data_IF_568008166418
#
_entry.id   IF_568008166418
#
_cell.length_a   1.000
_cell.length_b   1.000
_cell.length_c   1.000
_cell.angle_alpha   90.00
_cell.angle_beta   90.00
_cell.angle_gamma   90.00
#
_symmetry.space_group_name_H-M   'P 1'
#
loop_
_entity.id
_entity.type
_entity.pdbx_description
1 polymer ?
#
# COMPACT_ATOMS: atom_id res chain seq x y z
N UNK A 1 -40.19 -45.27 -17.33
CA UNK A 1 -39.88 -44.53 -15.71
C UNK A 1 -38.84 -43.54 -15.67
N UNK A 2 -38.80 -42.55 -15.59
CA UNK A 2 -37.55 -41.49 -15.85
C UNK A 2 -37.06 -41.46 -14.31
N UNK A 3 -35.76 -41.97 -13.74
CA UNK A 3 -35.13 -41.92 -12.81
C UNK A 3 -35.20 -41.06 -12.26
N UNK A 4 -36.24 -39.72 -11.74
CA UNK A 4 -36.09 -38.38 -11.03
C UNK A 4 -35.23 -38.28 -10.14
N UNK A 5 -35.02 -39.04 -9.48
CA UNK A 5 -33.44 -39.13 -8.29
C UNK A 5 -32.35 -38.86 -8.97
N UNK A 6 -31.81 -39.40 -10.48
CA UNK A 6 -30.40 -39.27 -10.67
C UNK A 6 -30.75 -38.22 -11.45
N UNK A 7 -31.41 -37.54 -11.87
CA UNK A 7 -31.28 -36.24 -12.71
C UNK A 7 -31.57 -34.92 -11.46
N UNK A 8 -31.85 -34.71 -10.02
CA UNK A 8 -31.59 -34.37 -9.27
C UNK A 8 -30.40 -34.47 -8.63
N UNK A 9 -29.67 -35.58 -8.12
CA UNK A 9 -28.19 -35.30 -7.85
C UNK A 9 -27.64 -34.72 -8.95
N UNK A 10 -27.19 -35.05 -10.32
CA UNK A 10 -26.51 -34.81 -11.53
C UNK A 10 -26.92 -33.12 -11.23
N UNK A 11 -27.85 -32.61 -11.30
CA UNK A 11 -28.19 -31.04 -11.00
C UNK A 11 -28.01 -30.37 -10.12
N UNK A 12 -27.60 -31.06 -9.20
CA UNK A 12 -27.30 -30.56 -7.29
C UNK A 12 -25.64 -30.33 -7.51
N UNK A 13 -24.95 -31.52 -8.43
CA UNK A 13 -23.86 -31.89 -8.47
C UNK A 13 -22.89 -30.86 -9.22
N UNK A 14 -23.67 -30.54 -10.59
CA UNK A 14 -23.31 -29.72 -11.34
C UNK A 14 -23.37 -27.89 -10.68
N UNK A 15 -24.64 -27.57 -10.19
CA UNK A 15 -24.72 -26.41 -9.83
C UNK A 15 -23.83 -26.56 -8.61
N UNK A 16 -22.98 -26.98 -7.97
CA UNK A 16 -22.16 -27.05 -7.11
C UNK A 16 -20.99 -26.70 -7.35
N UNK A 17 -20.84 -27.51 -8.62
CA UNK A 17 -19.50 -27.31 -9.34
C UNK A 17 -19.22 -26.01 -9.93
N UNK A 18 -20.19 -25.73 -10.63
CA UNK A 18 -20.34 -24.43 -11.10
C UNK A 18 -19.97 -23.35 -10.25
N UNK A 19 -20.89 -22.87 -8.81
CA UNK A 19 -20.49 -22.38 -8.20
C UNK A 19 -19.27 -22.24 -8.03
N UNK A 20 -18.27 -23.20 -7.67
CA UNK A 20 -17.17 -23.51 -7.00
C UNK A 20 -16.38 -22.51 -8.05
N UNK A 21 -16.09 -23.19 -9.40
CA UNK A 21 -15.40 -22.84 -10.18
C UNK A 21 -15.62 -21.30 -10.32
N UNK A 22 -17.17 -20.73 -10.51
CA UNK A 22 -16.76 -19.24 -10.30
C UNK A 22 -16.30 -18.11 -8.90
N UNK A 23 -16.25 -18.76 -8.10
CA UNK A 23 -15.25 -18.11 -6.47
C UNK A 23 -13.96 -18.39 -6.92
N UNK A 24 -13.70 -19.75 -7.31
CA UNK A 24 -12.52 -19.86 -7.77
C UNK A 24 -11.79 -18.63 -8.36
N UNK A 25 -12.45 -18.56 -9.61
CA UNK A 25 -11.74 -16.77 -10.49
C UNK A 25 -12.43 -15.82 -9.71
N UNK A 26 -13.08 -15.47 -9.24
CA UNK A 26 -13.72 -14.43 -7.90
C UNK A 26 -12.41 -13.90 -7.31
N UNK A 27 -12.00 -15.40 -6.71
CA UNK A 27 -10.75 -15.29 -5.65
C UNK A 27 -9.10 -14.89 -6.65
N UNK A 28 -9.43 -15.36 -7.74
CA UNK A 28 -7.83 -15.10 -8.31
C UNK A 28 -8.18 -13.83 -8.94
N UNK A 29 -9.32 -13.41 -9.69
CA UNK A 29 -9.08 -12.12 -9.59
C UNK A 29 -8.73 -11.13 -8.62
N UNK A 30 -9.27 -11.19 -7.40
CA UNK A 30 -8.91 -10.54 -6.20
C UNK A 30 -7.56 -10.79 -5.85
N UNK A 31 -6.84 -11.37 -6.21
CA UNK A 31 -5.52 -11.66 -5.99
C UNK A 31 -4.82 -10.96 -6.80
N UNK A 32 -5.73 -11.17 -8.21
CA UNK A 32 -4.57 -10.33 -9.75
C UNK A 32 -4.93 -8.98 -8.83
N UNK A 33 -5.78 -8.29 -8.46
CA UNK A 33 -5.82 -6.74 -8.26
C UNK A 33 -4.91 -6.92 -7.06
N UNK A 34 -4.58 -7.16 -6.33
CA UNK A 34 -3.96 -7.18 -4.49
C UNK A 34 -2.34 -7.37 -5.39
N UNK A 35 -2.17 -7.98 -6.53
CA UNK A 35 -0.63 -8.00 -6.74
C UNK A 35 -0.25 -6.54 -8.33
N UNK A 36 -0.26 -5.44 -7.96
CA UNK A 36 -0.38 -4.34 -8.31
C UNK A 36 1.76 -4.59 -8.45
N UNK A 37 2.24 -5.20 -9.57
CA UNK A 37 3.83 -5.07 -9.25
C UNK A 37 4.14 -3.84 -9.78
N UNK A 38 4.86 -3.53 -8.73
CA UNK A 38 6.10 -1.99 -8.83
C UNK A 38 6.63 -1.64 -10.45
N UNK A 39 5.74 -1.51 -11.47
CA UNK A 39 6.00 -1.09 -12.79
C UNK A 39 7.21 0.61 -12.32
N UNK A 40 8.61 -0.08 -12.29
CA UNK A 40 9.75 0.72 -12.36
C UNK A 40 9.23 1.44 -13.91
N UNK A 41 8.77 2.51 -13.92
CA UNK A 41 8.31 3.66 -14.97
C UNK A 41 9.50 4.77 -15.02
N UNK A 42 10.87 4.76 -15.26
CA UNK A 42 12.35 5.55 -14.99
C UNK A 42 12.17 6.37 -16.21
N UNK A 43 11.48 6.75 -17.00
CA UNK A 43 10.97 7.68 -18.06
C UNK A 43 10.28 8.77 -18.09
N UNK A 44 10.99 10.06 -17.41
CA UNK A 44 9.96 11.45 -17.80
C UNK A 44 9.00 12.21 -17.21
N UNK A 45 8.51 11.16 -16.01
CA UNK A 45 7.00 11.05 -14.88
C UNK A 45 7.47 12.32 -14.01
N UNK A 46 6.55 12.94 -14.04
CA UNK A 46 6.53 14.17 -12.44
C UNK A 46 5.85 13.41 -11.05
N UNK A 47 6.96 12.81 -10.37
CA UNK A 47 6.83 12.72 -9.29
C UNK A 47 5.88 13.54 -8.07
N UNK A 48 4.48 13.25 -7.60
CA UNK A 48 4.17 13.37 -6.51
C UNK A 48 3.82 13.13 -5.57
N UNK A 49 4.39 13.55 -4.34
CA UNK A 49 4.67 12.71 -3.04
C UNK A 49 3.93 13.87 -1.65
N UNK A 50 3.72 13.38 -0.60
CA UNK A 50 2.95 13.37 0.57
C UNK A 50 4.66 14.12 1.08
N UNK A 51 4.43 15.50 1.39
CA UNK A 51 5.40 16.15 2.35
C UNK A 51 5.04 17.21 3.38
N UNK A 52 5.30 16.01 4.57
CA UNK A 52 4.62 16.96 5.74
C UNK A 52 5.57 16.47 7.57
N UNK A 53 5.55 16.58 8.24
CA UNK A 53 6.22 16.13 9.57
C UNK A 53 4.76 16.13 10.71
N UNK A 54 4.60 14.85 11.36
CA UNK A 54 3.61 14.93 12.18
C UNK A 54 3.84 15.69 13.90
N UNK A 55 5.10 15.79 13.94
CA UNK A 55 5.43 17.15 14.78
C UNK A 55 5.19 18.59 14.59
N UNK A 56 4.68 18.94 13.54
CA UNK A 56 4.26 20.09 13.23
C UNK A 56 3.11 19.91 12.97
N UNK A 57 2.37 19.06 12.52
CA UNK A 57 1.14 19.12 11.88
C UNK A 57 0.33 17.29 12.38
N UNK A 58 -0.18 17.19 13.12
CA UNK A 58 -0.69 15.49 13.49
C UNK A 58 -1.14 15.44 12.43
N UNK A 59 -1.72 15.96 11.51
CA UNK A 59 -2.46 15.30 10.59
C UNK A 59 -1.95 14.64 9.63
N UNK A 60 -0.39 15.01 9.66
CA UNK A 60 0.69 13.78 9.04
C UNK A 60 0.70 12.83 9.81
N UNK A 61 0.40 12.18 10.80
CA UNK A 61 0.47 11.25 11.43
C UNK A 61 0.15 10.14 10.69
N UNK A 62 -0.46 8.70 11.61
CA UNK A 62 -0.67 7.13 10.83
C UNK A 62 -2.36 7.77 10.82
N UNK A 63 -3.26 8.48 11.21
CA UNK A 63 -4.19 9.03 10.96
C UNK A 63 -4.52 9.62 9.48
N UNK A 64 -3.66 9.47 8.42
CA UNK A 64 -3.93 9.90 7.06
C UNK A 64 -5.14 10.28 6.52
N UNK A 65 -6.06 10.88 6.49
CA UNK A 65 -6.93 10.85 5.23
C UNK A 65 -6.43 11.66 4.08
N UNK A 66 -6.49 10.24 3.37
CA UNK A 66 -5.88 10.95 2.13
C UNK A 66 -6.45 12.23 1.21
N UNK A 67 -7.67 12.69 1.31
CA UNK A 67 -8.21 13.64 0.55
C UNK A 67 -8.14 15.02 0.95
N UNK A 68 -7.59 15.00 2.32
CA UNK A 68 -7.20 16.01 3.35
C UNK A 68 -5.77 16.21 3.19
N UNK A 69 -5.54 15.23 3.10
CA UNK A 69 -4.01 14.98 2.94
C UNK A 69 -3.47 15.59 1.55
N UNK A 70 -4.32 15.28 0.37
CA UNK A 70 -3.83 15.69 -0.97
C UNK A 70 -4.02 16.83 -1.39
N UNK A 71 -5.36 17.54 -0.58
CA UNK A 71 -4.98 19.69 -0.44
C UNK A 71 -3.89 19.89 0.21
N UNK A 72 -3.42 19.48 1.18
CA UNK A 72 -2.54 19.96 1.98
C UNK A 72 -0.78 19.56 2.27
N UNK A 73 -0.44 18.35 1.85
CA UNK A 73 0.71 18.04 1.65
C UNK A 73 1.09 17.35 0.08
N UNK A 74 0.32 17.30 -0.86
CA UNK A 74 1.06 16.87 -2.34
C UNK A 74 1.75 17.98 -2.68
N UNK A 75 3.09 16.98 -3.25
CA UNK A 75 3.47 18.32 -3.88
C UNK A 75 4.10 17.55 -4.80
N UNK A 76 4.55 18.46 -5.75
CA UNK A 76 5.74 18.06 -6.95
C UNK A 76 7.08 18.22 -6.43
N UNK A 77 8.01 17.08 -6.86
CA UNK A 77 8.73 16.51 -6.30
C UNK A 77 10.07 17.34 -7.22
N UNK A 78 9.46 17.59 -8.08
CA UNK A 78 10.76 17.93 -9.34
C UNK A 78 10.46 19.66 -9.12
N UNK A 79 9.83 20.22 -7.51
CA UNK A 79 9.95 22.09 -7.60
C UNK A 79 11.46 22.21 -6.67
N UNK A 80 11.98 23.21 -6.64
CA UNK A 80 13.70 23.56 -5.94
C UNK A 80 13.35 23.30 -4.86
N UNK A 81 12.22 23.52 -4.22
CA UNK A 81 11.79 24.11 -2.96
C UNK A 81 11.81 22.15 -2.26
N UNK A 82 11.66 21.43 -3.15
CA UNK A 82 11.76 20.39 -2.21
C UNK A 82 12.98 19.10 -3.13
N UNK A 83 14.14 19.64 -3.40
CA UNK A 83 15.12 19.32 -4.03
C UNK A 83 15.83 19.15 -2.40
N UNK A 84 16.73 18.43 -2.18
CA UNK A 84 17.98 18.22 -1.11
C UNK A 84 18.91 19.55 -1.61
N UNK A 85 19.49 20.27 -0.28
CA UNK A 85 20.21 21.85 -1.15
C UNK A 85 21.22 21.38 -1.49
N UNK A 86 22.10 20.69 -1.25
CA UNK A 86 23.67 19.66 -1.36
C UNK A 86 23.09 18.54 -2.87
N UNK A 87 21.80 18.39 -3.17
CA UNK A 87 21.70 17.88 -4.66
C UNK A 87 20.66 18.55 -5.78
N UNK A 88 20.91 19.53 -6.04
CA UNK A 88 19.93 20.56 -6.73
C UNK A 88 19.78 19.86 -8.29
N UNK A 89 20.18 19.01 -8.45
CA UNK A 89 20.42 18.49 -9.95
C UNK A 89 19.84 16.94 -10.15
N UNK A 90 19.98 16.44 -8.92
CA UNK A 90 19.07 15.46 -9.21
C UNK A 90 17.36 14.73 -9.40
N UNK A 91 17.44 14.28 -9.34
CA UNK A 91 15.72 14.08 -10.28
C UNK A 91 15.47 12.80 -8.53
N UNK A 92 13.55 13.41 -8.41
CA UNK A 92 13.14 12.55 -7.52
C UNK A 92 13.15 10.69 -8.19
N UNK A 93 13.15 9.96 -7.48
CA UNK A 93 13.42 8.33 -7.43
C UNK A 93 12.16 7.92 -7.37
N UNK A 94 11.24 8.56 -6.13
CA UNK A 94 9.93 8.25 -5.37
C UNK A 94 9.69 8.55 -4.57
N UNK A 95 9.03 7.96 -3.89
CA UNK A 95 8.64 9.25 -2.14
C UNK A 95 9.16 8.07 -1.22
N UNK A 96 9.41 8.95 -0.11
CA UNK A 96 9.80 8.37 1.18
C UNK A 96 8.99 8.41 2.43
N UNK A 97 8.60 7.66 2.74
CA UNK A 97 7.83 7.90 4.97
C UNK A 97 9.16 7.39 5.39
N UNK A 98 9.64 7.81 6.60
CA UNK A 98 10.25 7.70 7.80
C UNK A 98 8.99 7.39 9.09
N UNK A 99 8.98 6.70 9.45
CA UNK A 99 8.61 6.43 10.61
C UNK A 99 9.63 6.17 11.95
N UNK A 100 9.75 7.63 12.46
CA UNK A 100 10.92 7.83 13.70
C UNK A 100 10.51 7.83 14.90
N UNK A 101 10.98 7.11 15.76
CA UNK A 101 11.63 6.69 17.19
C UNK A 101 12.37 7.65 17.54
N UNK A 102 12.25 8.64 18.69
CA UNK A 102 13.04 9.32 19.32
C UNK A 102 12.56 8.81 20.67
N UNK A 103 13.58 8.15 21.56
CA UNK A 103 12.86 7.76 22.93
C UNK A 103 11.77 6.73 23.02
N UNK A 104 10.91 7.21 23.41
CA UNK A 104 9.15 6.77 23.27
C UNK A 104 8.29 7.34 22.22
N UNK A 105 8.58 8.48 21.93
CA UNK A 105 7.85 9.09 21.09
C UNK A 105 7.76 8.86 19.85
N UNK A 106 6.85 8.62 18.88
CA UNK A 106 7.11 8.36 17.73
C UNK A 106 6.67 9.38 16.70
N UNK A 107 7.14 10.05 15.65
CA UNK A 107 7.33 11.32 14.43
C UNK A 107 7.29 10.47 13.24
N UNK A 108 6.31 10.41 12.37
CA UNK A 108 5.71 10.38 10.76
C UNK A 108 6.35 11.21 10.34
N UNK A 109 7.55 11.37 9.16
CA UNK A 109 8.21 12.27 8.01
C UNK A 109 7.51 11.78 6.89
N UNK A 110 7.18 12.59 5.87
CA UNK A 110 6.49 12.28 4.57
C UNK A 110 7.55 12.98 3.46
N UNK A 111 8.41 12.46 2.37
CA UNK A 111 9.07 13.55 1.95
C UNK A 111 9.55 12.39 -0.01
N UNK A 112 9.86 13.85 -0.56
CA UNK A 112 10.30 13.19 -1.44
C UNK A 112 11.41 12.23 -1.59
N UNK A 113 11.98 10.74 -2.37
CA UNK A 113 13.34 10.25 -2.59
C UNK A 113 14.11 10.50 -3.76
N UNK A 114 15.30 10.71 -3.50
CA UNK A 114 16.13 11.31 -4.29
C UNK A 114 17.06 10.09 -4.74
N UNK A 115 17.66 9.40 -3.90
CA UNK A 115 18.24 8.19 -3.33
C UNK A 115 17.77 6.82 -2.78
N UNK A 116 18.51 5.69 -2.99
CA UNK A 116 18.19 4.85 -3.20
C UNK A 116 17.26 3.82 -3.00
N UNK A 117 17.23 2.57 -3.36
CA UNK A 117 16.00 1.62 -3.61
C UNK A 117 14.67 1.65 -3.15
N UNK A 118 13.50 0.80 -3.27
CA UNK A 118 12.21 0.77 -3.23
C UNK A 118 13.04 -0.38 -1.96
N UNK A 119 12.19 -0.24 -1.00
CA UNK A 119 12.36 -0.43 0.77
C UNK A 119 11.18 -0.88 1.55
N UNK A 120 10.59 -1.70 2.10
CA UNK A 120 9.53 -1.61 2.85
C UNK A 120 9.84 -1.94 4.47
N UNK A 121 9.79 -0.70 5.54
CA UNK A 121 10.02 -1.29 6.58
C UNK A 121 11.54 -1.18 7.07
N UNK A 122 12.49 -0.33 6.33
CA UNK A 122 13.98 -0.39 6.94
C UNK A 122 14.51 0.00 7.95
N UNK A 123 14.56 -0.54 8.84
CA UNK A 123 15.53 -0.27 10.08
C UNK A 123 16.90 0.33 9.63
N UNK A 124 16.85 1.81 10.11
CA UNK A 124 18.18 2.61 10.45
C UNK A 124 17.90 3.15 11.84
N UNK A 125 19.12 2.45 12.29
CA UNK A 125 19.32 2.62 13.65
C UNK A 125 20.18 4.14 13.97
N UNK A 126 19.79 4.98 14.49
CA UNK A 126 20.58 6.81 14.76
C UNK A 126 21.47 6.55 16.31
N UNK A 127 21.55 7.58 16.70
CA UNK A 127 22.26 7.68 18.48
C UNK A 127 21.51 7.13 19.38
N UNK A 128 22.15 7.16 20.42
CA UNK A 128 21.06 6.32 21.16
C UNK A 128 19.62 6.76 21.73
N UNK A 129 18.87 5.61 21.62
CA UNK A 129 17.27 5.98 21.67
C UNK A 129 16.71 6.90 20.23
N UNK A 130 17.42 6.68 18.98
CA UNK A 130 16.71 6.72 17.96
C UNK A 130 16.68 5.64 17.31
N UNK A 131 15.49 5.67 16.46
CA UNK A 131 15.89 4.59 15.70
C UNK A 131 14.24 4.92 14.13
N UNK A 132 14.69 5.04 13.36
CA UNK A 132 13.99 5.21 12.25
C UNK A 132 13.57 4.00 11.47
N UNK A 133 12.10 3.44 10.71
CA UNK A 133 11.77 2.43 10.00
C UNK A 133 11.79 3.97 8.52
N UNK A 134 12.28 3.10 7.33
CA UNK A 134 12.41 3.53 5.84
C UNK A 134 11.27 2.96 5.26
N UNK A 135 10.63 3.84 4.35
CA UNK A 135 9.68 3.08 3.28
C UNK A 135 9.71 4.04 2.21
N UNK A 136 10.08 3.26 1.15
CA UNK A 136 10.49 4.10 -0.06
C UNK A 136 9.52 3.40 -1.57
N UNK A 137 9.28 3.93 -2.70
CA UNK A 137 8.74 3.19 -3.46
C UNK A 137 8.71 4.40 -4.99
N UNK A 138 8.62 3.91 -5.63
CA UNK A 138 9.27 4.76 -6.99
C UNK A 138 7.69 5.48 -7.17
N UNK A 139 6.32 5.12 -7.42
CA UNK A 139 4.95 5.87 -7.70
C UNK A 139 4.48 7.09 -7.47
N UNK A 140 4.11 7.77 -7.84
CA UNK A 140 2.87 9.41 -7.17
C UNK A 140 2.21 8.39 -5.80
N UNK A 141 2.12 9.46 -4.95
CA UNK A 141 1.24 9.09 -3.86
C UNK A 141 1.59 7.73 -3.02
N UNK A 142 2.56 7.15 -3.52
CA UNK A 142 2.74 6.16 -2.95
C UNK A 142 3.19 6.24 -1.30
N UNK A 143 3.80 6.94 -0.71
CA UNK A 143 3.98 7.18 0.47
C UNK A 143 3.03 7.76 1.33
N UNK A 144 1.63 8.06 1.08
CA UNK A 144 0.34 7.76 1.80
C UNK A 144 0.37 6.13 3.56
N UNK A 145 -0.73 6.56 4.03
CA UNK A 145 -0.82 5.56 5.04
C UNK A 145 -1.03 4.55 4.56
N UNK A 146 -0.29 3.11 4.81
CA UNK A 146 -1.03 1.61 4.47
C UNK A 146 -1.74 1.33 4.67
N UNK A 147 -2.85 1.61 4.28
CA UNK A 147 -4.24 1.16 5.02
C UNK A 147 -4.70 -0.39 5.33
N UNK A 148 -4.86 -0.31 6.57
CA UNK A 148 -5.07 -1.87 7.40
C UNK A 148 -5.56 -1.99 7.27
N UNK A 149 -6.97 -1.36 6.10
CA UNK A 149 -8.03 -2.22 5.44
C UNK A 149 -7.72 -3.06 4.51
N UNK A 150 -6.78 -3.13 4.06
CA UNK A 150 -5.98 -4.04 3.14
C UNK A 150 -5.72 -5.43 3.52
N UNK A 151 -5.17 -5.31 4.61
CA UNK A 151 -4.87 -6.39 5.78
C UNK A 151 -6.41 -7.21 6.17
N UNK A 152 -7.07 -6.94 6.25
CA UNK A 152 -8.24 -6.94 7.20
C UNK A 152 -9.32 -8.27 6.12
N UNK A 153 -9.56 -7.32 4.86
CA UNK A 153 -10.46 -7.49 3.74
C UNK A 153 -9.63 -8.91 3.36
N UNK A 154 -8.70 -9.25 2.97
CA UNK A 154 -7.61 -10.49 2.33
C UNK A 154 -7.86 -11.23 4.06
N UNK A 155 -7.49 -11.30 5.30
CA UNK A 155 -7.86 -12.03 6.18
C UNK A 155 -9.45 -12.85 6.47
N UNK A 156 -10.69 -11.19 5.56
CA UNK A 156 -12.12 -11.65 6.09
C UNK A 156 -12.50 -12.94 4.47
N UNK A 157 -11.59 -12.62 3.86
CA UNK A 157 -11.96 -13.69 2.40
C UNK A 157 -11.76 -14.72 2.56
N UNK A 158 -10.45 -14.68 3.18
CA UNK A 158 -9.91 -16.54 3.41
C UNK A 158 -10.84 -16.70 5.33
N UNK A 159 -11.14 -15.65 5.87
CA UNK A 159 -11.90 -16.92 7.01
C UNK A 159 -13.60 -17.32 6.33
N UNK A 160 -13.79 -16.56 5.62
CA UNK A 160 -15.14 -16.27 4.73
C UNK A 160 -15.50 -17.99 3.92
N UNK A 161 -14.05 -17.95 3.59
CA UNK A 161 -13.85 -19.40 2.66
C UNK A 161 -13.59 -20.57 3.31
N UNK A 162 -13.01 -20.18 4.72
CA UNK A 162 -13.04 -21.72 5.31
C UNK A 162 -14.20 -22.15 5.87
N UNK A 163 -15.09 -20.80 6.88
CA UNK A 163 -16.00 -21.06 7.28
C UNK A 163 -17.29 -22.06 6.22
N UNK A 164 -17.03 -21.25 5.06
CA UNK A 164 -18.31 -22.19 3.97
C UNK A 164 -17.72 -23.13 3.62
N UNK A 165 -16.53 -23.68 3.52
CA UNK A 165 -15.95 -24.77 3.30
C UNK A 165 -16.46 -26.13 4.31
N UNK A 166 -16.55 -25.76 5.44
CA UNK A 166 -17.58 -26.74 6.44
C UNK A 166 -19.13 -26.96 6.43
#
# INVERSE_FOLDING_TARGET
MVNRKSDLLLNMTVAKQSRMFSFILGLLSVVLMSVCVDGSDANGKTIFCFHCNSVIDEDCGDSFEIEKARKKYLVNCSDQLYKPPHLPNVQPVGCRKVDQYILDTKRVIRQCAFYGENVTDLKRPGNKGVVSYHTQCAQSECNKAVSLHSAFTTLITIAVAIFMRH
#
